data_IF_125581377383
#
_entry.id   IF_125581377383
#
_cell.length_a   1.000
_cell.length_b   1.000
_cell.length_c   1.000
_cell.angle_alpha   90.00
_cell.angle_beta   90.00
_cell.angle_gamma   90.00
#
_symmetry.space_group_name_H-M   'P 1'
#
loop_
_entity.id
_entity.type
_entity.pdbx_description
1 polymer ?
#
# COMPACT_ATOMS: atom_id res chain seq x y z
N UNK A 1 -16.15 -5.12 10.64
CA UNK A 1 -15.40 -5.69 9.13
C UNK A 1 -14.00 -5.19 9.60
N UNK A 2 -13.03 -5.78 9.95
CA UNK A 2 -12.05 -5.10 10.58
C UNK A 2 -11.15 -4.49 9.00
N UNK A 3 -10.53 -2.95 9.24
CA UNK A 3 -9.56 -2.76 8.06
C UNK A 3 -8.73 -3.57 7.47
N UNK A 4 -8.45 -3.82 6.67
CA UNK A 4 -7.42 -4.39 5.73
C UNK A 4 -5.65 -4.22 6.26
N UNK A 5 -5.67 -2.80 6.85
CA UNK A 5 -4.49 -2.76 7.90
C UNK A 5 -4.37 -3.24 8.56
N UNK A 6 -5.12 -3.22 10.11
CA UNK A 6 -6.03 -3.84 10.92
C UNK A 6 -5.35 -5.27 11.40
N UNK A 7 -5.98 -5.80 9.77
CA UNK A 7 -5.67 -7.31 9.69
C UNK A 7 -3.97 -7.55 9.40
N UNK A 8 -3.67 -6.67 8.79
CA UNK A 8 -2.15 -7.10 8.29
C UNK A 8 -1.37 -6.76 8.90
N UNK A 9 -1.29 -5.80 10.22
CA UNK A 9 -0.70 -5.55 11.14
C UNK A 9 -0.86 -6.53 12.47
N UNK A 10 -2.10 -6.80 12.79
CA UNK A 10 -2.38 -7.91 13.36
C UNK A 10 -1.53 -9.34 12.93
N UNK A 11 -1.76 -9.79 12.16
CA UNK A 11 -1.29 -10.97 11.44
C UNK A 11 0.29 -10.91 11.55
N UNK A 12 0.53 -9.86 11.39
CA UNK A 12 2.76 -9.67 11.13
C UNK A 12 2.91 -9.38 13.29
N UNK A 13 1.73 -8.95 14.02
CA UNK A 13 2.56 -8.82 15.05
C UNK A 13 2.12 -10.13 16.36
N UNK A 14 1.11 -11.22 15.59
CA UNK A 14 1.29 -12.72 15.54
C UNK A 14 2.12 -13.46 15.04
N UNK A 15 2.71 -13.22 14.46
CA UNK A 15 3.77 -13.99 13.63
C UNK A 15 5.06 -13.75 14.43
N UNK A 16 5.39 -12.52 14.48
CA UNK A 16 6.51 -12.21 15.54
C UNK A 16 6.24 -12.66 17.09
N UNK A 17 5.22 -12.64 17.61
CA UNK A 17 4.82 -13.58 18.78
C UNK A 17 5.16 -14.95 18.81
N UNK A 18 4.70 -15.62 17.69
CA UNK A 18 5.08 -16.94 17.83
C UNK A 18 6.59 -17.56 17.39
N UNK A 19 6.53 -18.86 17.80
CA UNK A 19 7.93 -19.54 17.36
C UNK A 19 8.46 -19.50 16.09
N UNK A 20 9.84 -19.17 15.88
CA UNK A 20 10.01 -19.27 14.36
C UNK A 20 9.94 -20.91 13.41
N UNK A 21 9.54 -20.96 12.69
CA UNK A 21 10.02 -21.92 12.08
C UNK A 21 11.01 -22.42 10.89
N UNK A 22 11.15 -23.38 9.72
CA UNK A 22 10.12 -23.89 10.07
C UNK A 22 9.47 -25.11 10.67
N UNK A 23 8.11 -24.84 9.82
CA UNK A 23 6.99 -25.70 10.63
C UNK A 23 6.62 -26.94 9.65
N UNK A 24 7.49 -28.09 10.20
CA UNK A 24 7.54 -29.26 9.19
C UNK A 24 5.99 -30.42 9.98
N UNK A 25 5.17 -30.92 9.56
CA UNK A 25 4.60 -31.87 9.87
C UNK A 25 4.76 -33.22 9.50
N UNK A 26 4.81 -34.10 10.20
CA UNK A 26 5.21 -35.73 10.19
C UNK A 26 4.10 -36.56 11.10
N UNK A 27 3.48 -37.40 10.04
CA UNK A 27 2.34 -38.35 10.86
C UNK A 27 3.36 -39.95 11.32
N UNK A 28 3.64 -40.02 12.58
CA UNK A 28 4.08 -40.75 12.94
C UNK A 28 3.35 -42.29 12.69
N UNK A 29 4.40 -43.23 11.89
CA UNK A 29 3.90 -44.66 11.74
C UNK A 29 2.93 -45.59 13.11
N UNK A 30 2.47 -45.07 14.28
CA UNK A 30 2.12 -45.89 15.13
C UNK A 30 0.16 -45.41 15.40
N UNK A 31 -0.60 -46.32 15.42
CA UNK A 31 -1.59 -46.41 15.37
C UNK A 31 -1.96 -45.44 16.83
N UNK A 32 -1.53 -44.84 17.32
CA UNK A 32 -2.11 -43.58 18.26
C UNK A 32 -1.78 -42.27 17.77
N UNK A 33 -2.73 -41.71 17.03
CA UNK A 33 -2.82 -40.87 16.12
C UNK A 33 -2.77 -39.55 16.48
N UNK A 34 -1.06 -39.12 17.31
CA UNK A 34 -1.06 -38.06 17.51
C UNK A 34 -0.07 -37.22 16.43
N UNK A 35 -0.17 -35.80 15.63
CA UNK A 35 0.12 -35.45 14.65
C UNK A 35 1.21 -34.20 15.64
N UNK A 36 2.38 -34.20 14.92
CA UNK A 36 3.39 -32.87 15.86
C UNK A 36 4.21 -31.94 14.90
N UNK A 37 4.07 -30.97 15.00
CA UNK A 37 4.56 -29.86 14.14
C UNK A 37 5.87 -29.23 14.90
N UNK A 38 7.01 -29.49 14.00
CA UNK A 38 8.25 -29.16 15.06
C UNK A 38 8.57 -27.79 14.73
N UNK A 39 9.34 -27.32 15.44
CA UNK A 39 10.37 -26.09 14.88
C UNK A 39 11.55 -26.46 14.54
N UNK A 40 12.26 -25.74 14.08
CA UNK A 40 13.94 -25.46 13.22
C UNK A 40 14.56 -26.06 14.60
N UNK A 41 14.70 -26.21 15.41
CA UNK A 41 15.70 -27.28 17.07
C UNK A 41 14.94 -28.34 17.28
N UNK A 42 13.56 -28.55 16.65
CA UNK A 42 13.25 -30.03 16.99
C UNK A 42 12.41 -30.23 17.91
N UNK A 43 12.06 -28.91 18.63
CA UNK A 43 11.03 -28.64 19.70
C UNK A 43 9.73 -28.76 19.19
N UNK A 44 8.91 -29.60 19.94
CA UNK A 44 7.47 -29.88 19.69
C UNK A 44 6.76 -28.41 20.11
N UNK A 45 6.16 -27.93 18.62
CA UNK A 45 4.94 -26.87 19.11
C UNK A 45 3.95 -26.80 19.26
N UNK A 46 3.05 -27.92 18.60
CA UNK A 46 1.63 -28.13 18.22
C UNK A 46 1.27 -30.01 18.48
N UNK A 47 1.21 -30.13 19.56
CA UNK A 47 0.58 -31.67 19.52
C UNK A 47 -0.82 -32.00 19.33
N UNK A 48 -1.23 -32.52 18.27
CA UNK A 48 -3.11 -32.69 17.62
C UNK A 48 -3.47 -34.27 17.60
N UNK A 49 -4.62 -34.70 17.90
CA UNK A 49 -5.01 -36.02 17.99
C UNK A 49 -5.94 -35.87 16.32
N UNK A 50 -5.66 -34.92 15.54
CA UNK A 50 -6.32 -34.55 14.07
C UNK A 50 -5.07 -34.12 13.04
N UNK A 51 -4.90 -34.73 12.37
CA UNK A 51 -3.80 -35.03 11.04
C UNK A 51 -4.09 -33.78 10.16
N UNK A 52 -5.66 -33.38 9.80
CA UNK A 52 -5.99 -32.30 9.20
C UNK A 52 -6.00 -31.02 9.56
N UNK A 53 -5.83 -30.77 10.43
CA UNK A 53 -5.83 -29.40 11.63
C UNK A 53 -3.93 -29.33 11.71
N UNK A 54 -3.58 -30.40 11.81
CA UNK A 54 -2.12 -29.90 12.34
C UNK A 54 -1.12 -29.59 10.87
N UNK A 55 -1.44 -30.43 9.83
CA UNK A 55 -1.17 -29.71 8.61
C UNK A 55 -1.66 -28.43 8.37
N UNK A 56 -2.66 -28.16 8.38
CA UNK A 56 -3.44 -27.00 8.23
C UNK A 56 -3.06 -25.53 8.84
N UNK A 57 -2.93 -26.35 10.51
CA UNK A 57 -2.02 -24.83 11.08
C UNK A 57 -0.59 -24.94 10.41
N UNK A 58 0.48 -26.02 10.37
CA UNK A 58 1.72 -25.64 9.65
C UNK A 58 1.86 -24.55 8.41
N UNK A 59 1.06 -24.73 7.74
CA UNK A 59 0.33 -24.28 6.41
C UNK A 59 0.03 -22.92 6.22
N UNK A 60 -0.64 -22.18 6.72
CA UNK A 60 -1.29 -21.11 7.72
C UNK A 60 -0.54 -20.40 8.31
N UNK A 61 0.43 -20.97 8.93
CA UNK A 61 1.42 -20.37 10.02
C UNK A 61 2.85 -20.14 9.21
N UNK A 62 2.72 -20.02 8.10
CA UNK A 62 3.94 -19.80 7.10
C UNK A 62 3.01 -18.81 6.15
N UNK A 63 1.97 -19.06 5.61
CA UNK A 63 1.25 -18.35 4.59
C UNK A 63 0.47 -16.81 4.70
N UNK A 64 0.05 -16.81 5.95
CA UNK A 64 -0.42 -16.05 6.45
C UNK A 64 0.20 -14.75 6.71
N UNK A 65 1.28 -15.02 7.15
CA UNK A 65 2.34 -13.85 7.38
C UNK A 65 3.22 -13.15 6.12
N UNK A 66 3.55 -13.99 4.83
CA UNK A 66 4.12 -14.14 3.94
C UNK A 66 2.64 -13.26 3.16
N UNK A 67 1.55 -13.62 3.40
CA UNK A 67 0.08 -13.01 2.13
C UNK A 67 0.31 -11.36 3.03
N UNK A 68 0.31 -11.23 3.92
CA UNK A 68 -0.08 -10.19 4.58
C UNK A 68 1.27 -8.83 4.36
N UNK A 69 2.78 -9.44 4.49
CA UNK A 69 3.58 -8.66 3.54
C UNK A 69 3.85 -8.04 1.97
N UNK A 70 3.08 -9.13 1.40
CA UNK A 70 2.66 -8.68 0.23
C UNK A 70 1.93 -8.00 0.09
N UNK A 71 0.32 -7.84 0.87
CA UNK A 71 -0.52 -6.83 0.89
C UNK A 71 -0.27 -5.33 0.99
N UNK A 72 0.72 -5.44 2.34
CA UNK A 72 1.62 -4.16 2.20
C UNK A 72 2.32 -4.02 1.49
N UNK A 73 2.85 -4.31 0.96
CA UNK A 73 3.99 -4.04 -0.22
C UNK A 73 3.51 -3.68 -1.50
N UNK A 74 2.45 -4.11 -1.78
CA UNK A 74 1.30 -3.72 -3.13
C UNK A 74 0.39 -2.34 -2.80
N UNK A 75 0.17 -2.09 -1.49
CA UNK A 75 -0.34 -1.17 -0.79
C UNK A 75 0.12 0.24 -0.96
N UNK A 76 1.67 -0.52 -0.63
CA UNK A 76 2.89 0.71 -0.93
C UNK A 76 2.83 1.51 -2.21
N UNK A 77 3.11 0.60 -3.14
CA UNK A 77 2.95 0.46 -4.81
C UNK A 77 1.89 1.56 -5.24
N UNK A 78 0.36 0.96 -5.17
CA UNK A 78 -0.68 1.83 -5.30
C UNK A 78 -0.89 3.15 -4.74
N UNK A 79 0.00 3.55 -3.78
CA UNK A 79 -0.11 4.91 -3.34
C UNK A 79 0.89 5.48 -3.45
N UNK A 80 2.57 4.83 -3.81
CA UNK A 80 3.51 6.01 -4.72
C UNK A 80 1.95 6.27 -5.79
N UNK A 81 1.59 5.44 -6.88
CA UNK A 81 1.17 5.11 -8.06
C UNK A 81 0.32 6.63 -7.98
N UNK A 82 -0.51 6.85 -6.59
CA UNK A 82 -1.83 7.71 -6.43
C UNK A 82 -1.03 9.10 -5.90
N UNK A 83 0.47 8.87 -5.58
CA UNK A 83 0.42 10.29 -5.19
C UNK A 83 1.32 11.18 -6.72
N UNK A 84 2.09 10.20 -7.36
CA UNK A 84 2.24 10.62 -8.49
C UNK A 84 1.66 11.52 -9.47
N UNK A 85 0.54 10.18 -9.81
CA UNK A 85 -0.84 10.84 -10.31
C UNK A 85 -1.13 12.24 -10.01
N UNK A 86 -1.18 12.62 -8.73
CA UNK A 86 -1.34 13.53 -8.10
C UNK A 86 -0.67 14.80 -8.47
N UNK A 87 0.50 14.42 -8.43
CA UNK A 87 1.19 15.41 -9.10
C UNK A 87 1.31 15.33 -10.82
N UNK A 88 1.43 14.68 -11.09
CA UNK A 88 0.86 14.95 -12.80
C UNK A 88 -0.19 15.42 -13.28
N UNK A 89 -1.47 15.52 -12.34
CA UNK A 89 -2.84 16.14 -12.78
C UNK A 89 -2.10 17.85 -11.89
N UNK A 90 -1.46 18.21 -11.04
CA UNK A 90 -1.39 19.59 -10.48
C UNK A 90 -0.64 20.29 -11.47
N UNK A 91 0.50 19.39 -11.96
CA UNK A 91 1.48 20.13 -13.19
C UNK A 91 0.57 20.67 -14.20
N UNK A 92 -0.12 19.39 -15.36
CA UNK A 92 -0.77 19.90 -16.04
C UNK A 92 -1.47 20.69 -16.09
N UNK A 93 -2.58 21.05 -15.16
CA UNK A 93 -2.92 22.35 -14.44
C UNK A 93 -2.22 23.34 -14.35
N UNK A 94 -1.33 23.48 -13.89
CA UNK A 94 -0.52 24.83 -14.15
C UNK A 94 0.24 25.28 -15.68
N UNK A 95 0.70 23.95 -15.81
CA UNK A 95 1.07 24.40 -17.29
C UNK A 95 -0.08 24.65 -18.02
N UNK A 96 -1.43 24.46 -18.25
CA UNK A 96 -2.49 24.53 -18.65
C UNK A 96 -3.22 26.21 -18.25
N UNK A 97 -2.80 26.18 -17.20
CA UNK A 97 -3.29 27.79 -16.40
C UNK A 97 -2.13 28.83 -17.17
N UNK A 98 -0.89 28.31 -17.16
CA UNK A 98 0.17 29.23 -17.89
C UNK A 98 -0.05 29.48 -19.40
N UNK A 99 -0.06 28.50 -19.85
CA UNK A 99 -0.78 28.39 -21.36
C UNK A 99 -1.87 29.18 -22.01
N UNK A 100 -2.90 29.56 -20.71
CA UNK A 100 -4.38 30.22 -20.88
C UNK A 100 -3.73 31.71 -21.06
N UNK A 101 -2.72 31.85 -20.15
CA UNK A 101 -2.47 33.54 -19.54
C UNK A 101 -1.71 34.28 -20.48
N UNK A 102 -0.75 32.91 -21.29
CA UNK A 102 0.32 33.44 -22.60
C UNK A 102 -0.58 33.44 -23.88
N UNK A 103 -1.47 33.08 -23.48
CA UNK A 103 -2.91 33.05 -24.54
C UNK A 103 -3.41 34.68 -24.81
N UNK A 104 -3.76 34.81 -23.32
CA UNK A 104 -4.54 35.80 -22.91
C UNK A 104 -3.67 37.31 -23.08
N UNK A 105 -2.12 37.52 -22.98
CA UNK A 105 -1.52 38.31 -22.96
C UNK A 105 -1.51 38.58 -24.50
N UNK A 106 -0.95 37.73 -25.03
CA UNK A 106 -1.10 37.59 -26.96
C UNK A 106 -1.89 38.17 -27.36
N UNK A 107 -2.96 38.21 -27.08
CA UNK A 107 -4.89 38.40 -27.72
C UNK A 107 -4.87 39.95 -26.63
N UNK A 108 -4.33 40.42 -25.98
CA UNK A 108 -4.00 41.57 -25.95
C UNK A 108 -3.07 42.56 -26.36
N UNK A 109 -2.15 42.18 -26.70
CA UNK A 109 -1.17 42.55 -27.25
C UNK A 109 -1.45 43.15 -28.73
N UNK A 110 -1.95 41.42 -29.56
CA UNK A 110 -2.45 41.59 -30.58
C UNK A 110 -3.37 42.33 -31.13
N UNK A 111 -4.28 42.78 -30.17
CA UNK A 111 -5.62 43.77 -29.68
C UNK A 111 -5.27 45.11 -29.90
N UNK A 112 -3.90 45.63 -29.35
CA UNK A 112 -3.70 46.63 -29.21
C UNK A 112 -4.50 47.48 -28.66
N UNK A 113 -5.08 46.95 -27.42
CA UNK A 113 -5.77 47.71 -26.98
C UNK A 113 -5.11 49.04 -25.56
N UNK A 114 -4.67 50.07 -26.35
CA UNK A 114 -4.06 51.26 -25.93
C UNK A 114 -5.45 52.33 -25.31
N UNK A 115 -6.54 51.62 -25.07
CA UNK A 115 -7.64 52.31 -24.63
C UNK A 115 -7.54 51.79 -22.37
N UNK A 116 -6.99 50.70 -22.28
CA UNK A 116 -6.59 50.19 -21.04
C UNK A 116 -5.63 50.69 -20.59
N UNK A 117 -4.65 50.65 -21.15
CA UNK A 117 -3.06 51.39 -20.80
C UNK A 117 -3.26 52.40 -20.82
N UNK A 118 -4.45 53.59 -21.26
CA UNK A 118 -4.99 55.18 -20.58
C UNK A 118 -5.76 55.21 -19.71
N UNK A 119 -6.35 54.29 -19.74
CA UNK A 119 -7.76 54.46 -18.10
C UNK A 119 -6.79 54.17 -16.89
N UNK A 120 -5.77 52.99 -17.03
CA UNK A 120 -5.13 52.61 -15.80
C UNK A 120 -4.29 53.83 -15.23
N UNK A 121 -3.61 54.56 -16.30
CA UNK A 121 -2.55 55.91 -15.89
C UNK A 121 -3.36 56.83 -15.90
N UNK A 122 -4.89 57.14 -16.32
CA UNK A 122 -5.59 58.48 -15.99
C UNK A 122 -6.11 58.11 -14.35
N UNK A 123 -6.03 57.05 -13.66
CA UNK A 123 -6.60 56.66 -12.31
C UNK A 123 -5.56 56.67 -11.23
N UNK A 124 -3.86 56.96 -11.59
CA UNK A 124 -3.04 57.06 -11.33
C UNK A 124 -2.47 58.63 -10.75
N UNK A 125 -3.16 59.42 -11.39
CA UNK A 125 -2.77 60.36 -11.28
C UNK A 125 -3.74 61.24 -10.59
N UNK A 126 -4.72 60.80 -9.51
CA UNK A 126 -5.53 61.78 -8.82
C UNK A 126 -5.04 61.44 -7.31
#
# INVERSE_FOLDING_TARGET
>A
MNDINETVAEVLRFDEEATPGPWTWTTPPSEDSYTCVWDDYGDLVVEGNWEGDTALIAYYRTAAPALAREVQRLQGEVRIDADALVEMMEESRRVGQEAMRERCAQWLEQRGDHVWAKALRALEVE
#
